data_IF_171417293107
#
_entry.id   IF_171417293107
#
_cell.length_a   1.000
_cell.length_b   1.000
_cell.length_c   1.000
_cell.angle_alpha   90.00
_cell.angle_beta   90.00
_cell.angle_gamma   90.00
#
_symmetry.space_group_name_H-M   'P 1'
#
loop_
_entity.id
_entity.type
_entity.pdbx_description
1 polymer ?
#
# COMPACT_ATOMS: atom_id res chain seq x y z
N UNK A 1 8.16 -20.23 1.30
CA UNK A 1 8.10 -19.13 2.22
C UNK A 1 6.23 -18.88 2.08
N UNK A 2 6.23 -18.53 3.53
CA UNK A 2 4.84 -17.83 3.66
C UNK A 2 4.45 -16.16 3.08
N UNK A 3 3.80 -16.19 2.17
CA UNK A 3 3.32 -15.25 1.79
C UNK A 3 2.62 -14.16 2.79
N UNK A 4 3.32 -12.82 3.39
CA UNK A 4 3.04 -12.16 3.62
C UNK A 4 1.76 -11.47 3.15
N UNK A 5 0.61 -11.17 4.28
CA UNK A 5 -0.26 -10.60 4.45
C UNK A 5 -0.63 -9.13 4.95
N UNK A 6 -1.06 -8.46 3.66
CA UNK A 6 -0.94 -7.03 4.47
C UNK A 6 -2.55 -6.61 4.49
N UNK A 7 -2.98 -5.54 4.70
CA UNK A 7 -4.44 -4.72 4.41
C UNK A 7 -4.12 -3.27 4.56
N UNK A 8 -5.08 -2.50 3.46
CA UNK A 8 -5.48 -1.35 4.05
C UNK A 8 -6.29 -1.12 3.96
N UNK A 9 -7.37 -0.12 5.03
CA UNK A 9 -8.49 0.78 5.42
C UNK A 9 -8.44 2.10 4.07
N UNK A 10 -9.50 1.89 3.50
CA UNK A 10 -9.91 2.64 2.61
C UNK A 10 -11.23 2.91 2.42
N UNK A 11 -12.21 3.92 1.23
CA UNK A 11 -13.00 3.76 1.08
C UNK A 11 -13.47 2.41 -0.29
N UNK A 12 -14.92 2.47 -0.70
CA UNK A 12 -14.92 1.64 -1.57
C UNK A 12 -14.60 1.54 -3.10
N UNK A 13 -14.93 3.10 -3.79
CA UNK A 13 -13.87 3.34 -4.75
C UNK A 13 -12.27 2.98 -5.36
N UNK A 14 -11.49 3.26 -3.86
CA UNK A 14 -10.64 2.97 -4.10
C UNK A 14 -10.05 1.40 -4.24
N UNK A 15 -11.04 0.76 -3.20
CA UNK A 15 -10.85 -0.88 -3.28
C UNK A 15 -11.10 -1.19 -4.88
N UNK A 16 -12.37 -1.14 -5.82
CA UNK A 16 -12.70 -1.14 -6.74
C UNK A 16 -11.39 -0.81 -7.45
N UNK A 17 -10.88 0.11 -7.69
CA UNK A 17 -9.95 0.54 -8.52
C UNK A 17 -8.32 -0.26 -8.06
N UNK A 18 -8.25 -0.30 -6.67
CA UNK A 18 -6.99 -1.12 -6.55
C UNK A 18 -7.41 -2.36 -7.14
N UNK A 19 -8.70 -2.75 -7.03
CA UNK A 19 -8.69 -4.75 -7.41
C UNK A 19 -9.05 -4.31 -8.67
N UNK A 20 -9.16 -3.48 -9.93
CA UNK A 20 -8.99 -3.60 -11.24
C UNK A 20 -7.79 -3.30 -11.74
N UNK A 21 -6.76 -2.43 -10.48
CA UNK A 21 -5.50 -2.42 -11.40
C UNK A 21 -4.59 -2.97 -10.71
N UNK A 22 -4.71 -3.97 -10.19
CA UNK A 22 -3.95 -4.84 -9.53
C UNK A 22 -2.57 -3.90 -8.76
N UNK A 23 -2.94 -2.67 -8.05
CA UNK A 23 -2.04 -1.87 -7.81
C UNK A 23 -2.59 -1.54 -6.69
N UNK A 24 -1.71 -1.05 -5.56
CA UNK A 24 -1.65 -0.13 -4.73
C UNK A 24 -0.96 1.17 -4.35
N UNK A 25 -1.50 2.55 -4.38
CA UNK A 25 -0.98 3.88 -4.45
C UNK A 25 -0.89 4.32 -3.44
N UNK A 26 0.15 5.39 -3.11
CA UNK A 26 0.54 6.40 -2.22
C UNK A 26 1.10 7.27 -2.32
N UNK A 27 0.34 8.42 -2.03
CA UNK A 27 0.50 9.85 -2.44
C UNK A 27 2.24 10.35 -1.55
N UNK A 28 2.34 11.76 -2.01
CA UNK A 28 3.25 12.56 -0.92
C UNK A 28 2.41 13.24 -0.17
N UNK A 29 2.88 13.06 0.92
CA UNK A 29 2.60 13.26 2.41
C UNK A 29 2.37 15.21 2.17
N UNK A 30 1.73 15.90 2.61
CA UNK A 30 1.63 17.43 2.79
C UNK A 30 1.74 18.17 3.53
N UNK A 31 2.30 17.46 4.81
CA UNK A 31 2.66 18.26 5.66
C UNK A 31 4.26 18.03 5.57
N UNK A 32 5.30 19.37 5.60
CA UNK A 32 6.87 19.79 5.77
C UNK A 32 7.16 18.65 6.91
N UNK A 33 6.87 18.39 7.88
CA UNK A 33 7.42 17.59 8.94
C UNK A 33 7.71 16.00 8.55
N UNK A 34 6.97 15.25 7.81
CA UNK A 34 6.70 14.37 7.91
C UNK A 34 7.21 12.93 6.75
N UNK A 35 8.38 13.12 5.71
CA UNK A 35 9.31 12.76 5.07
C UNK A 35 8.27 13.37 3.57
N UNK A 36 9.38 13.66 2.86
CA UNK A 36 9.31 14.69 1.13
C UNK A 36 8.96 13.62 0.47
N UNK A 37 9.44 12.28 0.51
CA UNK A 37 8.51 10.93 -0.55
C UNK A 37 7.56 10.45 -0.30
N UNK A 38 6.92 10.74 -1.51
CA UNK A 38 5.36 9.70 -1.83
C UNK A 38 6.10 8.05 -1.05
N UNK A 39 4.85 7.74 -0.70
CA UNK A 39 4.89 6.17 -0.03
C UNK A 39 3.48 5.46 -0.11
N UNK A 40 3.79 4.43 -0.26
CA UNK A 40 2.39 3.44 -0.20
C UNK A 40 2.56 2.95 1.49
N UNK A 41 1.24 3.15 2.31
CA UNK A 41 1.36 2.55 3.55
C UNK A 41 0.41 1.26 3.44
N UNK A 42 0.56 0.26 4.79
CA UNK A 42 -0.71 -0.55 5.04
C UNK A 42 -0.63 -1.11 5.94
N UNK A 43 -0.88 -1.96 6.71
CA UNK A 43 -0.77 -2.49 7.73
C UNK A 43 -0.38 -4.19 7.89
N UNK A 44 0.27 -4.53 8.65
CA UNK A 44 0.29 -6.03 8.33
C UNK A 44 -0.69 -6.65 9.00
N UNK A 45 -0.72 -8.45 8.19
CA UNK A 45 -1.80 -9.24 8.71
C UNK A 45 -3.15 -8.96 8.14
N UNK A 46 -4.03 -10.10 8.20
CA UNK A 46 -5.27 -9.50 7.90
C UNK A 46 -5.90 -8.26 8.12
N UNK A 47 -7.27 -7.72 7.42
CA UNK A 47 -7.98 -6.86 7.22
C UNK A 47 -9.19 -6.88 8.96
N UNK A 48 -9.32 -6.37 9.82
CA UNK A 48 -10.56 -6.38 10.37
C UNK A 48 -11.39 -6.51 9.89
N UNK A 49 -12.29 -7.79 10.55
CA UNK A 49 -13.93 -7.44 10.10
C UNK A 49 -15.00 -6.78 10.03
N UNK A 50 -14.71 -5.82 10.94
CA UNK A 50 -15.36 -4.88 10.87
C UNK A 50 -14.94 -3.19 9.61
N UNK A 51 -14.14 -3.71 9.42
CA UNK A 51 -13.14 -1.94 8.31
C UNK A 51 -13.44 -2.58 6.99
N UNK A 52 -13.82 -1.69 6.08
CA UNK A 52 -14.09 -1.56 4.98
C UNK A 52 -12.22 -1.27 4.36
N UNK A 53 -11.66 -1.74 3.23
CA UNK A 53 -10.65 -2.07 2.44
C UNK A 53 -10.36 -3.33 1.51
N UNK A 54 -9.25 -3.62 1.81
CA UNK A 54 -8.47 -4.69 0.66
C UNK A 54 -7.36 -5.81 1.68
N UNK A 55 -7.76 -7.03 1.40
CA UNK A 55 -6.39 -7.89 1.88
C UNK A 55 -5.52 -7.78 0.80
N UNK A 56 -4.01 -8.03 0.70
CA UNK A 56 -3.29 -8.33 -0.73
C UNK A 56 -1.90 -8.85 0.09
N UNK A 57 -1.35 -9.72 -1.15
CA UNK A 57 0.31 -10.18 -0.90
C UNK A 57 1.17 -9.13 -2.26
N UNK A 58 2.12 -9.17 -1.46
CA UNK A 58 2.92 -8.53 -2.58
C UNK A 58 4.62 -9.22 -2.65
N UNK A 59 5.50 -9.27 -3.53
CA UNK A 59 6.64 -9.52 -3.81
C UNK A 59 7.34 -8.27 -3.23
N UNK A 60 7.16 -7.00 -3.65
CA UNK A 60 7.87 -5.84 -3.28
C UNK A 60 8.11 -6.10 -1.62
N UNK A 61 9.05 -6.25 -1.27
CA UNK A 61 9.71 -5.67 0.56
C UNK A 61 9.82 -4.39 0.91
N UNK A 62 8.64 -4.27 2.26
CA UNK A 62 8.38 -3.11 2.34
C UNK A 62 10.01 -2.56 2.82
N UNK A 63 10.20 -1.22 2.95
CA UNK A 63 11.42 -0.42 3.42
C UNK A 63 11.62 -0.79 4.84
N UNK A 64 12.76 -1.53 5.27
CA UNK A 64 13.31 -2.09 5.79
C UNK A 64 13.12 -1.29 7.49
N UNK A 65 12.97 -0.04 7.16
CA UNK A 65 13.25 1.31 8.29
C UNK A 65 11.39 1.85 8.56
N UNK A 66 10.57 0.40 7.81
CA UNK A 66 9.48 0.65 8.55
C UNK A 66 8.64 0.22 9.54
N UNK A 67 7.91 1.33 10.17
CA UNK A 67 7.33 1.26 11.89
C UNK A 67 6.95 -0.35 11.93
N UNK A 68 7.31 -1.22 13.17
CA UNK A 68 6.40 -2.61 13.03
C UNK A 68 5.11 -2.90 13.36
N UNK A 69 4.36 -3.67 11.83
CA UNK A 69 3.03 -3.53 11.78
C UNK A 69 2.24 -2.45 11.01
N UNK A 70 2.94 -1.39 10.22
CA UNK A 70 2.76 -0.32 9.58
C UNK A 70 4.25 -0.48 8.27
N UNK A 71 4.01 -1.29 7.46
CA UNK A 71 5.14 -1.98 5.72
C UNK A 71 4.83 -0.41 5.54
N UNK A 72 5.94 0.14 4.94
CA UNK A 72 6.27 1.36 3.69
C UNK A 72 6.41 0.69 2.47
N UNK A 73 6.09 1.65 1.66
CA UNK A 73 6.96 1.60 0.42
C UNK A 73 7.38 2.68 -0.27
N UNK A 74 8.34 3.06 -0.41
CA UNK A 74 8.33 4.90 -0.57
C UNK A 74 9.27 5.02 -2.27
N UNK A 75 9.12 6.08 -2.81
CA UNK A 75 9.80 6.08 -4.10
C UNK A 75 10.97 6.36 -4.05
N UNK A 76 12.00 5.24 -4.81
CA UNK A 76 13.09 4.98 -4.91
C UNK A 76 13.86 3.78 -4.41
N UNK A 77 12.78 3.22 -3.84
CA UNK A 77 12.86 1.60 -3.37
C UNK A 77 12.38 0.41 -4.58
N UNK A 78 13.25 -0.79 -4.54
CA UNK A 78 13.07 -1.98 -5.14
C UNK A 78 11.96 -2.05 -5.55
N UNK A 79 10.63 -2.36 -6.85
CA UNK A 79 9.56 -2.96 -7.25
C UNK A 79 8.42 -1.86 -6.95
N UNK A 80 9.17 -0.32 -6.73
CA UNK A 80 8.14 1.06 -6.51
C UNK A 80 7.98 1.79 -7.52
N UNK A 81 7.04 1.99 -8.03
CA UNK A 81 6.72 2.43 -9.25
C UNK A 81 6.45 3.92 -9.08
N UNK A 82 6.67 4.89 -9.80
CA UNK A 82 6.36 6.27 -10.04
C UNK A 82 5.29 6.52 -10.55
N UNK A 83 4.35 7.13 -10.45
CA UNK A 83 3.70 7.88 -11.12
C UNK A 83 2.72 9.25 -11.27
N UNK A 84 2.34 9.74 -11.83
CA UNK A 84 2.10 10.97 -12.20
C UNK A 84 3.08 12.02 -11.11
N UNK A 85 3.82 12.47 -12.61
CA UNK A 85 4.94 13.06 -12.21
C UNK A 85 5.71 13.49 -10.76
N UNK A 86 5.98 12.33 -10.07
CA UNK A 86 6.34 12.44 -8.54
C UNK A 86 5.33 12.50 -7.60
N UNK A 87 4.23 12.47 -7.93
CA UNK A 87 3.19 12.44 -6.86
C UNK A 87 2.42 11.68 -6.02
N UNK A 88 2.61 10.23 -6.54
CA UNK A 88 1.96 9.15 -6.42
C UNK A 88 3.33 7.74 -6.74
N UNK A 89 2.92 7.23 -5.95
CA UNK A 89 4.18 5.73 -6.10
C UNK A 89 3.10 4.47 -6.24
N UNK A 90 3.34 3.41 -6.63
CA UNK A 90 2.35 2.40 -6.54
C UNK A 90 3.18 0.78 -6.48
N UNK A 91 2.67 -0.02 -5.94
CA UNK A 91 3.25 -0.87 -5.65
C UNK A 91 2.08 -2.11 -6.51
N UNK A 92 2.83 -2.84 -7.16
CA UNK A 92 2.22 -4.09 -8.10
C UNK A 92 1.31 -5.10 -6.70
N UNK A 93 0.22 -5.57 -6.55
CA UNK A 93 -0.01 -6.39 -5.49
C UNK A 93 -1.41 -7.35 -5.79
N UNK A 94 -1.62 -8.59 -5.67
CA UNK A 94 -2.49 -9.45 -5.62
C UNK A 94 -3.84 -9.58 -4.20
N UNK A 95 -4.75 -8.76 -5.03
CA UNK A 95 -5.75 -8.84 -3.71
C UNK A 95 -6.86 -9.96 -3.45
N UNK A 96 -5.94 -10.79 -2.28
CA UNK A 96 -6.79 -12.01 -2.03
C UNK A 96 -8.44 -11.47 -1.22
N UNK A 97 -8.45 -10.33 -0.25
CA UNK A 97 -9.90 -9.82 0.15
C UNK A 97 -10.13 -8.68 -0.50
N UNK A 98 -11.61 -8.56 -0.21
CA UNK A 98 -11.77 -6.73 -0.89
C UNK A 98 -13.39 -6.99 0.66
N UNK A 99 -13.22 -6.14 1.26
CA UNK A 99 -14.52 -5.71 2.14
C UNK A 99 -15.18 -4.37 1.99
N UNK A 100 -16.35 -4.04 1.18
CA UNK A 100 -16.44 -2.78 1.03
C UNK A 100 -17.75 -2.20 1.79
#
# INVERSE_FOLDING_TARGET
>A
MSERIYHRIQGRELNELMQRTGKVGGRRMRNIGSGILPRVKAYDGPLPPECTGIEFTTEVEPYSGSIPGKPTWRQGDAGVEVAELNELVLIPVTIIRRQD
#
